data_IF_791189644264
#
_entry.id   IF_791189644264
#
_cell.length_a   1.000
_cell.length_b   1.000
_cell.length_c   1.000
_cell.angle_alpha   90.00
_cell.angle_beta   90.00
_cell.angle_gamma   90.00
#
_symmetry.space_group_name_H-M   'P 1'
#
loop_
_entity.id
_entity.type
_entity.pdbx_description
1 polymer ?
#
# COMPACT_ATOMS: atom_id res chain seq x y z
N UNK A 1 -5.44 14.62 -16.16
CA UNK A 1 -6.47 13.84 -15.56
C UNK A 1 -6.06 14.44 -14.43
N UNK A 2 -6.72 14.87 -13.32
CA UNK A 2 -6.17 14.76 -11.50
C UNK A 2 -6.69 13.88 -11.20
N UNK A 3 -5.99 13.15 -10.31
CA UNK A 3 -6.32 12.08 -9.43
C UNK A 3 -7.20 12.05 -8.42
N UNK A 4 -7.72 11.38 -8.10
CA UNK A 4 -9.47 11.87 -7.12
C UNK A 4 -9.08 10.81 -5.57
N UNK A 5 -9.12 11.20 -4.79
CA UNK A 5 -8.49 10.49 -3.18
C UNK A 5 -10.05 9.75 -2.86
N UNK A 6 -9.60 8.22 -3.41
CA UNK A 6 -10.53 6.79 -3.20
C UNK A 6 -10.36 6.57 -1.63
N UNK A 7 -9.42 6.17 -1.12
CA UNK A 7 -9.09 5.73 0.36
C UNK A 7 -7.84 6.84 1.11
N UNK A 8 -8.27 6.53 2.37
CA UNK A 8 -7.11 7.32 3.16
C UNK A 8 -7.16 6.97 4.38
N UNK A 9 -5.91 7.27 5.47
CA UNK A 9 -6.25 6.82 6.91
C UNK A 9 -4.69 6.61 7.32
N UNK A 10 -4.57 6.28 8.62
CA UNK A 10 -2.77 6.37 8.46
C UNK A 10 -3.06 4.75 9.89
N UNK A 11 -1.80 3.94 9.22
CA UNK A 11 -1.59 2.70 9.79
C UNK A 11 -0.87 2.80 10.75
N UNK A 12 -0.99 2.03 11.89
CA UNK A 12 0.54 1.90 12.90
C UNK A 12 0.81 0.38 12.80
N UNK A 13 1.91 0.53 12.53
CA UNK A 13 2.32 -0.96 12.17
C UNK A 13 3.21 -1.60 13.19
N UNK A 14 2.21 -2.86 13.21
CA UNK A 14 2.94 -3.83 14.31
C UNK A 14 4.04 -4.88 13.21
N UNK A 15 4.97 -4.95 14.06
CA UNK A 15 6.03 -6.05 13.01
C UNK A 15 5.83 -7.26 12.92
N UNK A 16 6.12 -7.73 11.53
CA UNK A 16 5.67 -8.69 11.12
C UNK A 16 4.27 -9.00 10.84
N UNK A 17 3.29 -7.99 10.96
CA UNK A 17 1.95 -7.97 10.36
C UNK A 17 1.71 -7.33 9.85
N UNK A 18 0.75 -8.10 8.59
CA UNK A 18 0.26 -7.43 7.71
C UNK A 18 -0.77 -7.19 7.62
N UNK A 19 -1.14 -5.59 7.68
CA UNK A 19 -1.95 -4.44 7.75
C UNK A 19 -2.63 -4.57 6.37
N UNK A 20 -4.06 -5.13 6.07
CA UNK A 20 -5.00 -4.48 5.59
C UNK A 20 -5.38 -2.87 5.58
N UNK A 21 -4.98 -1.96 4.45
CA UNK A 21 -5.23 -0.40 4.41
C UNK A 21 -6.65 -0.09 3.75
N UNK A 22 -6.74 -0.64 2.88
CA UNK A 22 -8.32 -0.74 2.55
C UNK A 22 -8.38 -2.24 1.16
N UNK A 23 -9.81 -2.20 0.92
CA UNK A 23 -10.50 -3.15 -0.42
C UNK A 23 -11.06 -2.49 -1.44
N UNK A 24 -11.18 -2.60 -2.46
CA UNK A 24 -11.56 -1.54 -3.22
C UNK A 24 -12.16 -2.72 -4.83
N UNK A 25 -13.43 -2.52 -4.55
CA UNK A 25 -13.98 -3.02 -5.02
C UNK A 25 -15.08 -2.48 -6.82
N UNK A 26 -14.73 -1.19 -6.79
CA UNK A 26 -14.75 -0.28 -8.04
C UNK A 26 -13.82 -0.39 -9.13
N UNK A 27 -14.54 -0.94 -10.46
CA UNK A 27 -13.34 -0.72 -11.39
C UNK A 27 -13.01 0.86 -11.42
N UNK A 28 -11.19 0.38 -12.36
CA UNK A 28 -10.47 1.80 -12.31
C UNK A 28 -9.15 1.51 -12.35
N UNK A 29 -8.35 2.22 -12.16
CA UNK A 29 -6.88 2.52 -12.00
C UNK A 29 -6.49 3.09 -11.10
N UNK A 30 -5.63 2.53 -9.84
CA UNK A 30 -5.41 2.88 -8.69
C UNK A 30 -4.09 2.91 -8.19
N UNK A 31 -3.92 3.80 -7.08
CA UNK A 31 -2.23 3.98 -7.03
C UNK A 31 -2.48 4.21 -5.29
N UNK A 32 -1.22 3.49 -4.54
CA UNK A 32 -1.03 3.59 -3.12
C UNK A 32 -0.37 5.15 -2.96
N UNK A 33 -0.43 5.65 -2.27
CA UNK A 33 1.08 6.45 -1.91
C UNK A 33 0.56 6.89 -0.58
N UNK A 34 2.22 6.61 -0.01
CA UNK A 34 2.41 6.56 1.78
C UNK A 34 3.25 7.48 1.97
N UNK A 35 3.37 7.95 3.35
CA UNK A 35 4.27 8.95 3.92
C UNK A 35 4.92 7.80 4.87
N UNK A 36 6.26 8.01 4.29
CA UNK A 36 7.50 6.88 5.11
C UNK A 36 8.29 8.25 5.83
N UNK A 37 7.66 8.92 6.28
CA UNK A 37 8.83 10.41 7.00
C UNK A 37 9.11 9.17 8.47
N UNK A 38 8.61 8.27 9.11
CA UNK A 38 8.88 7.81 9.97
C UNK A 38 9.82 6.66 9.87
N UNK A 39 9.98 6.03 9.20
CA UNK A 39 11.05 4.99 8.56
C UNK A 39 12.01 5.91 8.80
N UNK A 40 12.98 4.99 10.07
CA UNK A 40 14.38 5.08 10.38
C UNK A 40 15.46 3.76 10.56
N UNK A 41 16.76 4.09 10.16
CA UNK A 41 17.57 3.16 9.79
C UNK A 41 16.93 1.87 10.48
N UNK A 42 17.00 0.17 10.51
CA UNK A 42 16.90 -0.45 10.89
C UNK A 42 15.54 -0.75 10.54
N UNK A 43 14.70 0.20 9.91
CA UNK A 43 13.32 -0.81 9.68
C UNK A 43 13.29 -0.83 8.37
N UNK A 44 12.25 -2.03 7.94
CA UNK A 44 11.64 -2.33 6.52
C UNK A 44 10.30 -2.37 6.52
N UNK A 45 10.10 -1.68 5.51
CA UNK A 45 8.71 -2.29 4.94
C UNK A 45 7.95 -2.42 3.72
N UNK A 46 7.34 -3.40 3.87
CA UNK A 46 6.78 -4.03 2.38
C UNK A 46 5.25 -3.67 2.41
N UNK A 47 5.11 -2.62 1.29
CA UNK A 47 4.14 -2.49 0.23
C UNK A 47 3.41 -3.42 -0.45
N UNK A 48 2.23 -4.21 -0.46
CA UNK A 48 1.71 -4.84 -1.49
C UNK A 48 0.40 -4.61 -2.11
N UNK A 49 0.10 -4.93 -3.44
CA UNK A 49 -1.25 -5.40 -3.64
C UNK A 49 -0.85 -6.81 -4.20
N UNK A 50 -2.73 -6.66 -3.96
CA UNK A 50 -3.17 -8.09 -4.71
C UNK A 50 -5.03 -8.15 -5.29
N UNK A 51 -4.88 -8.80 -6.36
CA UNK A 51 -6.36 -8.47 -7.29
C UNK A 51 -6.41 -9.39 -7.29
N UNK A 52 -7.69 -9.30 -8.34
CA UNK A 52 -8.09 -10.71 -8.86
C UNK A 52 -7.71 -11.12 -10.42
N UNK A 53 -7.55 -12.40 -10.96
CA UNK A 53 -7.05 -12.73 -11.98
C UNK A 53 -8.64 -12.44 -13.07
N UNK A 54 -9.72 -12.52 -12.12
CA UNK A 54 -10.92 -13.20 -12.65
C UNK A 54 -12.29 -13.00 -11.82
N UNK A 55 -13.50 -12.91 -12.10
CA UNK A 55 -14.22 -12.73 -10.97
C UNK A 55 -14.46 -14.27 -10.26
N UNK A 56 -14.42 -14.17 -9.02
CA UNK A 56 -14.80 -15.76 -8.34
C UNK A 56 -13.55 -16.06 -7.64
N UNK A 57 -12.10 -15.65 -8.40
CA UNK A 57 -10.74 -16.11 -7.91
C UNK A 57 -10.50 -15.48 -6.53
N UNK A 58 -9.78 -16.09 -6.24
CA UNK A 58 -8.55 -15.67 -4.97
C UNK A 58 -7.79 -14.86 -5.51
N UNK A 59 -7.75 -13.29 -4.63
CA UNK A 59 -7.07 -12.31 -4.39
C UNK A 59 -5.60 -12.87 -4.57
N UNK A 60 -4.82 -12.65 -5.36
CA UNK A 60 -3.26 -12.96 -5.48
C UNK A 60 -2.61 -11.60 -5.72
N UNK A 61 -1.11 -11.78 -5.01
CA UNK A 61 -0.67 -10.36 -4.96
C UNK A 61 -0.25 -10.12 -6.58
N UNK A 62 -0.41 -8.73 -6.77
CA UNK A 62 0.37 -8.58 -8.76
C UNK A 62 1.30 -7.14 -8.61
N UNK A 63 1.86 -6.97 -7.20
CA UNK A 63 2.82 -5.95 -6.99
C UNK A 63 3.21 -5.88 -5.38
N UNK A 64 4.46 -5.90 -5.54
CA UNK A 64 5.50 -5.39 -4.00
C UNK A 64 6.42 -4.76 -4.56
N UNK A 65 6.80 -3.73 -2.86
CA UNK A 65 7.58 -2.81 -2.86
C UNK A 65 8.31 -3.18 -1.43
N UNK A 66 9.77 -2.81 -1.33
CA UNK A 66 10.25 -2.72 0.11
C UNK A 66 10.98 -1.21 0.49
N UNK A 67 11.09 -0.77 1.70
CA UNK A 67 11.67 0.34 1.61
C UNK A 67 12.42 -0.01 2.93
N UNK A 68 13.43 0.29 2.82
CA UNK A 68 14.14 0.16 4.03
C UNK A 68 15.08 1.25 4.49
N UNK A 69 15.41 1.78 5.87
CA UNK A 69 15.90 2.78 6.71
C UNK A 69 15.21 4.12 6.32
N UNK A 70 16.10 4.86 6.97
CA UNK A 70 15.70 6.66 6.25
C UNK A 70 15.54 6.67 4.62
N UNK A 71 14.36 7.03 4.89
CA UNK A 71 13.95 7.09 2.78
C UNK A 71 14.92 8.55 2.68
N UNK A 72 14.76 9.09 1.43
CA UNK A 72 15.44 10.51 0.83
C UNK A 72 13.81 11.34 0.68
N UNK A 73 13.29 10.33 -0.17
CA UNK A 73 11.67 10.57 -0.14
C UNK A 73 10.57 10.23 1.11
N UNK A 74 10.65 11.02 1.30
CA UNK A 74 9.02 11.03 2.22
C UNK A 74 8.29 10.62 2.09
N UNK A 75 7.95 10.58 1.12
CA UNK A 75 6.52 9.86 0.22
C UNK A 75 6.79 9.16 -1.12
N UNK A 76 6.52 7.86 -0.94
CA UNK A 76 6.52 7.12 -2.18
C UNK A 76 5.15 6.49 -2.67
N UNK A 77 5.22 6.10 -4.03
CA UNK A 77 3.80 6.02 -4.80
C UNK A 77 4.58 4.35 -5.28
N UNK A 78 3.13 3.37 -5.29
CA UNK A 78 3.20 2.37 -6.08
C UNK A 78 2.87 2.87 -7.61
N UNK A 79 3.12 1.57 -8.18
CA UNK A 79 2.75 1.46 -9.86
C UNK A 79 1.05 1.92 -10.04
N UNK A 80 0.68 2.09 -11.00
CA UNK A 80 -0.70 1.94 -11.40
C UNK A 80 -1.37 0.81 -11.54
N UNK A 81 -2.01 0.41 -10.61
CA UNK A 81 -2.56 -0.93 -11.00
C UNK A 81 -4.90 -0.87 -11.21
N UNK A 82 -4.16 -1.29 -12.19
CA UNK A 82 -6.03 -1.30 -13.01
C UNK A 82 -6.84 -2.66 -12.51
N UNK A 83 -7.91 -2.29 -12.16
CA UNK A 83 -8.70 -3.71 -11.76
C UNK A 83 -10.21 -3.83 -12.58
N UNK A 84 -10.78 -4.65 -12.70
CA UNK A 84 -11.88 -5.18 -12.74
C UNK A 84 -13.22 -5.85 -11.55
N UNK A 85 -12.16 -6.47 -10.59
CA UNK A 85 -12.61 -7.23 -9.61
C UNK A 85 -12.49 -6.41 -8.24
N UNK A 86 -11.23 -7.06 -7.09
CA UNK A 86 -11.59 -6.54 -6.01
C UNK A 86 -9.62 -6.34 -6.43
N UNK A 87 -9.54 -5.10 -5.46
CA UNK A 87 -8.04 -4.96 -5.09
C UNK A 87 -7.62 -4.73 -3.72
N UNK A 88 -6.94 -5.02 -2.95
CA UNK A 88 -6.58 -5.14 -1.94
C UNK A 88 -5.25 -4.07 -1.53
N UNK A 89 -5.10 -2.99 -0.98
CA UNK A 89 -3.44 -2.33 -0.44
C UNK A 89 -3.32 -2.88 0.82
N UNK A 90 -2.05 -3.41 1.27
CA UNK A 90 -1.63 -4.19 2.19
C UNK A 90 -0.32 -3.20 3.07
N UNK A 91 -0.16 -3.20 3.99
CA UNK A 91 1.13 -2.52 4.38
C UNK A 91 2.20 -3.70 5.56
N UNK A 92 3.13 -3.69 5.45
CA UNK A 92 3.92 -4.89 6.59
C UNK A 92 5.13 -3.99 6.83
N UNK A 93 5.19 -4.00 8.24
CA UNK A 93 6.60 -3.52 8.82
C UNK A 93 6.66 -4.51 9.34
N UNK A 94 8.61 -4.97 8.60
CA UNK A 94 9.31 -6.63 8.80
C UNK A 94 10.51 -5.96 10.21
N UNK A 95 10.69 -5.37 10.61
CA UNK A 95 12.20 -5.05 11.03
C UNK A 95 11.63 -3.54 11.56
N UNK A 96 12.63 -3.33 12.66
CA UNK A 96 12.58 -1.76 13.25
C UNK A 96 12.05 -2.29 15.02
N UNK A 97 11.04 -0.60 14.70
CA UNK A 97 10.20 -0.47 15.80
C UNK A 97 9.15 -0.10 14.98
N UNK A 98 7.89 -0.14 15.63
CA UNK A 98 6.38 0.49 14.94
C UNK A 98 6.35 1.58 14.69
N UNK A 99 5.94 1.79 13.34
CA UNK A 99 5.96 3.46 12.74
C UNK A 99 4.33 3.59 12.66
N UNK A 100 3.61 4.50 12.48
CA UNK A 100 2.81 4.70 12.02
C UNK A 100 2.97 5.81 10.65
N UNK A 101 2.02 5.13 9.62
CA UNK A 101 2.14 5.46 8.38
C UNK A 101 1.34 5.79 7.83
N UNK A 102 0.64 7.14 7.26
CA UNK A 102 0.36 7.83 6.28
C UNK A 102 -0.01 7.27 5.27
N UNK A 103 -1.39 6.96 4.76
CA UNK A 103 -1.73 6.91 3.38
C UNK A 103 -2.85 7.38 3.00
N UNK A 104 -2.69 7.30 1.41
CA UNK A 104 -4.42 7.27 0.77
C UNK A 104 -3.82 6.58 -0.77
N UNK A 105 -5.20 6.10 -1.17
CA UNK A 105 -5.29 5.52 -2.51
C UNK A 105 -5.82 6.45 -3.55
N UNK A 106 -5.15 6.53 -4.66
CA UNK A 106 -5.90 7.38 -5.36
C UNK A 106 -6.05 6.84 -7.19
N UNK A 107 -7.99 7.06 -7.53
CA UNK A 107 -7.95 6.74 -8.68
C UNK A 107 -7.96 7.79 -9.76
N UNK A 108 -7.71 7.09 -10.35
CA UNK A 108 -6.61 7.67 -11.80
C UNK A 108 -7.21 7.60 -12.87
#
# INVERSE_FOLDING_TARGET
MAGTEAASGSQTATISTEHTLTTITTAGVYMLRVDVNALANGDRLVLRAKAKARTGDTTRQVFSAVFEHTQADKVVDSIPVPIVHELVWTLQQTAGTGRAFPWSVLAL
#
